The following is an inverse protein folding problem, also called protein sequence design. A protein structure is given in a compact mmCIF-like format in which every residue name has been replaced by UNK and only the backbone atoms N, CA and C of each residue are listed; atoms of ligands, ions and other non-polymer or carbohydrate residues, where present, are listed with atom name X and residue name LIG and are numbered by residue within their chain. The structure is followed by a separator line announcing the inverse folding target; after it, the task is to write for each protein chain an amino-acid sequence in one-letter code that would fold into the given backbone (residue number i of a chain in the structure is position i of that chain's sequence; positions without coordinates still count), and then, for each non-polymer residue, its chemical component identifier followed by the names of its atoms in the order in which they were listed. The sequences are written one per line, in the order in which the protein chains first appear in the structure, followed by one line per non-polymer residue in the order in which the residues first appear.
data_IF_286468202759
#
_entry.id   IF_286468202759
#
_cell.length_a   1.000
_cell.length_b   1.000
_cell.length_c   1.000
_cell.angle_alpha   90.00
_cell.angle_beta   90.00
_cell.angle_gamma   90.00
#
_symmetry.space_group_name_H-M   'P 1'
#
loop_
_entity.id
_entity.type
_entity.pdbx_description
1 polymer ?
#
# COMPACT_ATOMS: atom_id res chain seq x y z
N UNK A 1 -18.72 13.61 -8.62
CA UNK A 1 -17.80 13.84 -9.12
C UNK A 1 -16.88 13.17 -9.86
N UNK A 2 -16.60 11.65 -9.29
CA UNK A 2 -15.85 10.59 -10.51
C UNK A 2 -16.76 10.18 -11.22
N UNK A 3 -18.10 10.66 -11.06
CA UNK A 3 -18.69 9.96 -12.52
C UNK A 3 -18.94 10.49 -13.23
N UNK A 4 -18.39 11.75 -13.42
CA UNK A 4 -17.87 12.43 -14.54
C UNK A 4 -16.83 12.18 -15.48
N UNK A 5 -16.18 11.39 -14.86
CA UNK A 5 -14.72 10.73 -15.35
C UNK A 5 -15.26 9.19 -16.01
N UNK A 6 -16.02 9.62 -17.42
CA UNK A 6 -16.04 8.37 -17.94
C UNK A 6 -14.58 8.51 -18.40
N UNK A 7 -14.18 7.63 -17.99
CA UNK A 7 -12.56 6.64 -18.94
C UNK A 7 -13.31 5.80 -20.20
N UNK A 8 -12.04 6.56 -21.20
CA UNK A 8 -12.33 5.67 -22.12
C UNK A 8 -12.03 4.22 -22.18
N UNK A 9 -12.84 3.81 -22.54
CA UNK A 9 -13.24 2.28 -21.99
C UNK A 9 -11.60 1.41 -22.24
N UNK A 10 -11.14 1.91 -23.30
CA UNK A 10 -9.87 1.07 -24.09
C UNK A 10 -8.25 1.73 -23.08
N UNK A 11 -8.30 3.14 -21.86
CA UNK A 11 -7.34 3.19 -21.62
C UNK A 11 -7.62 2.93 -19.53
N UNK A 12 -6.06 2.55 -19.15
CA UNK A 12 -6.41 2.09 -17.34
C UNK A 12 -6.22 3.29 -16.91
N UNK A 13 -6.73 3.91 -16.03
CA UNK A 13 -6.74 5.53 -15.25
C UNK A 13 -6.44 4.46 -13.64
N UNK A 14 -5.22 5.00 -13.60
CA UNK A 14 -4.64 5.52 -12.14
C UNK A 14 -5.08 6.55 -11.00
N UNK A 15 -5.55 6.33 -10.00
CA UNK A 15 -5.84 7.37 -8.96
C UNK A 15 -4.78 7.58 -8.26
N UNK A 16 -4.04 8.34 -7.86
CA UNK A 16 -2.98 8.31 -7.01
C UNK A 16 -3.82 9.23 -5.84
N UNK A 17 -3.40 8.60 -4.59
CA UNK A 17 -3.93 9.10 -3.21
C UNK A 17 -2.75 9.20 -2.40
N UNK A 18 -2.67 10.41 -1.83
CA UNK A 18 -1.93 10.50 -0.55
C UNK A 18 -2.52 9.82 0.88
N UNK A 19 -1.50 9.87 1.86
CA UNK A 19 -1.88 9.33 2.92
C UNK A 19 -3.24 9.48 4.16
N UNK A 20 -3.54 10.83 3.88
CA UNK A 20 -4.52 11.44 4.47
C UNK A 20 -5.92 11.17 3.56
N UNK A 21 -6.10 11.01 2.70
CA UNK A 21 -7.36 10.73 1.80
C UNK A 21 -7.81 9.29 1.20
N UNK A 22 -7.25 7.96 1.80
CA UNK A 22 -7.30 6.78 1.44
C UNK A 22 -8.67 6.04 1.89
N UNK A 23 -10.04 7.14 2.13
CA UNK A 23 -10.91 6.37 2.59
C UNK A 23 -11.75 4.93 1.72
N UNK A 24 -12.28 4.32 2.79
CA UNK A 24 -13.20 3.03 1.98
C UNK A 24 -14.23 3.58 0.73
N UNK A 25 -14.72 4.65 1.23
CA UNK A 25 -15.54 5.10 0.16
C UNK A 25 -15.24 5.85 -1.34
N UNK A 26 -14.21 6.17 -1.15
CA UNK A 26 -13.17 7.19 -2.67
C UNK A 26 -12.51 5.47 -3.58
N UNK A 27 -12.19 4.64 -2.53
CA UNK A 27 -11.19 3.35 -3.31
C UNK A 27 -12.57 3.04 -3.89
N UNK A 28 -13.61 2.24 -3.51
CA UNK A 28 -14.69 1.26 -3.87
C UNK A 28 -15.27 2.54 -5.09
N UNK A 29 -15.43 3.95 -4.90
CA UNK A 29 -15.67 4.64 -6.05
C UNK A 29 -15.36 4.15 -7.14
N UNK A 30 -14.06 4.62 -7.28
CA UNK A 30 -12.56 4.14 -8.05
C UNK A 30 -12.76 2.67 -8.40
N UNK A 31 -12.97 1.83 -7.90
CA UNK A 31 -12.84 0.77 -8.34
C UNK A 31 -14.14 0.00 -9.43
N UNK A 32 -15.66 1.21 -8.67
CA UNK A 32 -16.83 1.08 -9.32
C UNK A 32 -17.12 1.06 -10.68
N UNK A 33 -15.77 2.41 -10.93
CA UNK A 33 -15.61 2.99 -12.00
C UNK A 33 -14.41 2.05 -13.15
N UNK A 34 -13.80 1.36 -12.28
CA UNK A 34 -12.66 0.67 -13.52
C UNK A 34 -11.54 0.84 -12.78
N UNK A 35 -11.06 2.18 -12.23
CA UNK A 35 -10.02 2.59 -12.16
C UNK A 35 -9.37 1.79 -11.19
N UNK A 36 -8.02 1.89 -11.47
CA UNK A 36 -6.71 1.47 -10.08
C UNK A 36 -6.79 2.66 -9.21
N UNK A 37 -6.50 2.14 -8.19
CA UNK A 37 -6.24 2.48 -7.13
C UNK A 37 -4.33 2.61 -6.17
N UNK A 38 -3.48 3.73 -6.10
CA UNK A 38 -2.66 3.68 -5.20
C UNK A 38 -3.02 4.54 -4.79
N UNK A 39 -2.30 3.99 -3.18
CA UNK A 39 -2.50 5.03 -1.78
C UNK A 39 -1.24 4.92 -1.05
N UNK A 40 -0.48 6.01 -0.64
CA UNK A 40 0.00 5.89 0.39
C UNK A 40 -0.75 5.78 1.75
N UNK A 41 -0.48 4.82 2.43
CA UNK A 41 -1.26 4.57 3.65
C UNK A 41 0.45 4.95 4.99
N UNK A 42 -0.90 5.08 5.92
CA UNK A 42 -0.12 5.42 7.61
C UNK A 42 0.13 4.43 7.79
N UNK A 43 1.44 4.10 8.89
CA UNK A 43 1.81 2.62 9.02
C UNK A 43 0.92 2.06 10.16
N UNK A 44 -0.44 2.92 10.85
CA UNK A 44 -1.38 2.22 11.92
C UNK A 44 -2.15 1.63 10.84
N UNK A 45 -2.11 1.09 9.72
CA UNK A 45 -3.19 0.65 9.23
C UNK A 45 -2.88 -0.67 9.48
N UNK A 46 -4.16 -1.03 10.24
CA UNK A 46 -4.63 -2.95 10.00
C UNK A 46 -4.61 -3.62 9.25
N UNK A 47 -3.62 -4.84 9.43
CA UNK A 47 -3.46 -6.02 8.14
C UNK A 47 -4.47 -7.03 8.94
N UNK A 48 -4.25 -8.32 8.06
CA UNK A 48 -4.84 -8.89 8.69
C UNK A 48 -4.02 -10.28 8.49
N UNK A 49 -2.36 -10.49 8.35
CA UNK A 49 -1.38 -11.70 7.88
C UNK A 49 -2.47 -12.84 8.65
N UNK A 50 -3.39 -13.88 8.32
CA UNK A 50 -3.38 -15.47 8.51
C UNK A 50 -4.56 -15.37 9.12
N UNK A 51 -5.09 -13.84 9.08
CA UNK A 51 -6.44 -13.28 10.01
C UNK A 51 -6.28 -12.71 11.46
N UNK A 52 -4.95 -12.65 11.73
CA UNK A 52 -5.14 -11.96 13.06
C UNK A 52 -4.56 -10.16 12.57
N UNK A 53 -5.45 -9.46 13.36
CA UNK A 53 -5.29 -8.05 13.39
C UNK A 53 -4.23 -7.36 13.84
N UNK A 54 -3.26 -6.79 13.59
CA UNK A 54 -2.22 -6.39 13.89
C UNK A 54 -1.86 -4.89 12.57
N UNK A 55 -1.28 -4.08 13.57
CA UNK A 55 -1.06 -2.78 12.90
C UNK A 55 0.17 -2.82 11.90
N UNK A 56 0.23 -2.54 10.12
CA UNK A 56 1.57 -2.21 9.55
C UNK A 56 2.99 -2.50 10.35
N UNK A 57 2.86 -1.11 11.07
CA UNK A 57 4.06 -0.54 11.77
C UNK A 57 4.73 -1.87 13.05
N UNK A 58 3.43 -2.86 13.46
CA UNK A 58 3.95 -3.84 14.43
C UNK A 58 4.56 -5.34 13.83
N UNK A 59 3.55 -5.33 12.46
CA UNK A 59 3.92 -6.74 11.84
C UNK A 59 5.55 -6.46 10.84
N UNK A 60 5.85 -5.15 10.69
CA UNK A 60 7.42 -4.77 10.41
C UNK A 60 8.03 -5.50 10.95
N UNK A 61 7.89 -5.49 12.53
CA UNK A 61 9.18 -5.84 13.62
C UNK A 61 9.27 -7.32 13.00
N UNK A 62 8.25 -8.05 12.29
CA UNK A 62 8.68 -9.53 12.21
C UNK A 62 9.14 -9.80 10.76
N UNK A 63 9.41 -8.54 9.47
CA UNK A 63 9.95 -8.84 8.48
C UNK A 63 11.67 -9.31 8.50
N UNK A 64 12.28 -9.89 8.51
CA UNK A 64 13.81 -10.05 7.94
C UNK A 64 13.75 -9.83 6.27
N UNK A 65 15.22 -9.01 6.92
CA UNK A 65 15.83 -8.59 5.09
C UNK A 65 15.85 -9.71 4.38
N UNK A 66 16.08 -10.71 4.55
CA UNK A 66 15.44 -12.12 3.32
C UNK A 66 14.10 -12.51 3.16
N UNK A 67 13.43 -11.35 4.01
CA UNK A 67 11.80 -11.77 3.11
C UNK A 67 11.82 -10.59 2.10
N UNK A 68 12.61 -9.62 1.70
CA UNK A 68 12.26 -8.25 1.20
C UNK A 68 13.33 -8.77 -0.55
N UNK A 69 12.86 -7.53 -1.11
CA UNK A 69 13.65 -7.72 -2.69
C UNK A 69 14.01 -6.19 -2.34
N UNK A 70 15.09 -6.12 -2.47
CA UNK A 70 15.87 -4.87 -3.02
C UNK A 70 15.74 -4.60 -4.58
N UNK A 71 15.40 -2.85 -4.40
CA UNK A 71 14.63 -2.63 -5.63
C UNK A 71 15.08 -1.17 -5.72
N UNK A 72 15.19 -1.00 -6.73
CA UNK A 72 16.15 0.45 -7.05
C UNK A 72 14.87 1.50 -7.67
N UNK A 73 15.43 2.63 -7.01
CA UNK A 73 14.16 3.47 -7.36
C UNK A 73 15.13 4.80 -8.40
N UNK A 74 15.54 5.33 -9.70
CA UNK A 74 16.36 6.28 -9.68
C UNK A 74 17.98 6.12 -9.24
N UNK A 75 18.60 6.39 -7.95
CA UNK A 75 19.56 6.12 -7.10
C UNK A 75 19.50 5.50 -6.24
N UNK A 76 18.17 5.51 -5.33
CA UNK A 76 18.16 5.10 -4.20
C UNK A 76 17.82 3.73 -4.17
N UNK A 77 18.36 2.55 -3.78
CA UNK A 77 17.59 1.68 -3.05
C UNK A 77 16.81 1.65 -1.52
N UNK A 78 15.96 0.20 -2.33
CA UNK A 78 15.02 -0.09 -1.40
C UNK A 78 15.05 -1.36 -0.65
N UNK A 79 14.64 -1.72 0.22
CA UNK A 79 13.73 -3.26 0.74
C UNK A 79 12.61 -2.96 0.48
N UNK A 80 12.06 -4.13 -0.20
CA UNK A 80 10.72 -4.17 -0.28
C UNK A 80 10.54 -5.07 -0.05
N UNK A 81 8.84 -4.89 0.95
CA UNK A 81 8.13 -6.44 1.55
C UNK A 81 6.78 -6.60 0.57
N UNK A 82 6.48 -7.61 0.24
CA UNK A 82 4.86 -6.56 -0.20
C UNK A 82 3.81 -7.54 0.46
N UNK A 83 2.80 -7.49 1.26
CA UNK A 83 1.90 -8.19 1.41
C UNK A 83 0.62 -8.07 0.54
N UNK A 84 -0.30 -9.24 0.75
CA UNK A 84 -1.34 -9.13 -0.34
C UNK A 84 -2.24 -10.08 0.93
N UNK A 85 -3.47 -9.32 0.93
CA UNK A 85 -4.56 -9.69 1.59
C UNK A 85 -5.52 -8.36 2.02
N UNK A 86 -6.36 -9.55 3.28
CA UNK A 86 -7.07 -8.38 3.93
C UNK A 86 -6.55 -7.04 4.62
N UNK A 87 -7.19 -6.19 4.73
CA UNK A 87 -6.77 -4.75 4.86
C UNK A 87 -7.92 -4.46 5.56
N UNK A 88 -7.56 -3.18 6.73
CA UNK A 88 -8.65 -2.92 7.51
C UNK A 88 -9.93 -2.12 6.97
N UNK A 89 -11.01 -2.47 5.60
CA UNK A 89 -11.75 -1.91 5.52
C UNK A 89 -11.83 -1.88 3.74
N UNK A 90 -10.77 -3.04 2.92
CA UNK A 90 -10.55 -3.61 2.18
C UNK A 90 -10.29 -5.32 2.29
N UNK A 91 -11.08 -6.22 1.56
CA UNK A 91 -11.29 -7.60 1.65
C UNK A 91 -9.50 -7.84 1.01
N UNK A 92 -9.40 -7.58 -0.03
CA UNK A 92 -8.12 -7.60 -0.92
C UNK A 92 -7.29 -6.46 -1.27
N UNK A 93 -6.18 -6.14 -0.95
CA UNK A 93 -5.29 -5.22 -1.08
C UNK A 93 -3.71 -5.98 -1.45
N UNK A 94 -3.22 -5.21 -2.62
CA UNK A 94 -1.32 -5.17 -2.54
C UNK A 94 -0.61 -4.29 -1.68
N UNK A 95 -0.60 -4.37 -0.33
CA UNK A 95 0.45 -3.45 0.02
C UNK A 95 2.15 -3.45 0.37
N UNK A 96 2.81 -2.19 0.04
CA UNK A 96 4.13 -2.88 -0.02
C UNK A 96 4.61 -1.86 1.33
N UNK A 97 5.50 -2.32 1.93
CA UNK A 97 6.28 -2.17 3.41
C UNK A 97 7.58 -1.27 2.97
N UNK A 98 8.18 -0.53 2.56
CA UNK A 98 9.49 -0.43 2.06
C UNK A 98 10.43 0.87 2.89
N UNK A 99 11.73 0.49 2.53
CA UNK A 99 12.55 0.95 3.77
C UNK A 99 13.97 1.81 2.48
N UNK A 100 14.09 2.42 3.11
CA UNK A 100 15.93 2.35 2.50
C UNK A 100 16.96 1.59 2.66
N UNK A 101 17.74 1.50 1.78
CA UNK A 101 18.81 -0.38 1.46
C UNK A 101 19.55 0.28 3.31
N UNK A 102 20.50 1.61 2.88
CA UNK A 102 20.82 2.19 3.64
C UNK A 102 20.58 2.76 5.47
N UNK A 103 19.24 2.07 5.67
CA UNK A 103 18.62 2.72 7.00
C UNK A 103 18.30 1.44 7.44
N UNK A 104 18.28 1.09 8.56
CA UNK A 104 17.92 0.52 9.51
C UNK A 104 16.29 -0.41 9.17
N UNK A 105 15.69 -1.47 9.08
CA UNK A 105 14.57 -1.84 9.49
C UNK A 105 13.83 -1.60 10.09
N UNK A 106 13.85 -0.68 10.72
CA UNK A 106 12.59 -0.54 12.07
C UNK A 106 10.96 0.45 11.56
N UNK A 107 10.35 0.18 12.41
CA UNK A 107 9.09 0.98 12.44
C UNK A 107 9.13 2.27 11.64
N UNK A 108 10.69 3.07 11.91
CA UNK A 108 10.71 4.47 12.04
C UNK A 108 10.87 4.93 10.82
N UNK A 109 11.95 3.90 10.32
CA UNK A 109 11.58 3.77 8.75
C UNK A 109 11.08 3.41 8.09
N UNK A 110 9.79 3.06 8.41
CA UNK A 110 8.52 2.61 7.61
C UNK A 110 7.94 3.51 6.70
N UNK A 111 7.80 2.92 5.42
CA UNK A 111 7.10 3.38 4.32
C UNK A 111 6.14 2.57 3.74
N UNK A 112 4.82 2.95 3.87
CA UNK A 112 3.75 2.38 3.64
C UNK A 112 2.46 2.56 2.60
N UNK A 113 3.07 1.83 0.98
CA UNK A 113 2.55 2.65 0.02
C UNK A 113 1.36 1.05 -0.82
#
# INVERSE_FOLDING_TARGET
MLSSLKGKRAQPVYVLVDSWYPSQALIEACLKQGFHVIAMLKTNRILYPKGIAIQAKEFARYIEPNDTRLVTVGNERYRVYRYEGAIHGLDDAVMRLAWKADEPMTPDYLHVA
#
